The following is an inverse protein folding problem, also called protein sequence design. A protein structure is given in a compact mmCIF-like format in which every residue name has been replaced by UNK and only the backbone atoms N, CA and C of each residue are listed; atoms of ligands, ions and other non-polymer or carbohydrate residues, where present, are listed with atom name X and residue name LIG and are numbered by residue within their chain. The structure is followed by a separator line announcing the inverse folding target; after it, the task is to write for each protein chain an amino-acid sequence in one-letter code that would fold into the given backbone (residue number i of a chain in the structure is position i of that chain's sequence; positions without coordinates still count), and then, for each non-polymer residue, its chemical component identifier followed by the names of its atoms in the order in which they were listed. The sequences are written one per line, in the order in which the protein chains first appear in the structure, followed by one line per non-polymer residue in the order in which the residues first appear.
data_IF_724586975590
#
_entry.id   IF_724586975590
#
_cell.length_a   1.000
_cell.length_b   1.000
_cell.length_c   1.000
_cell.angle_alpha   90.00
_cell.angle_beta   90.00
_cell.angle_gamma   90.00
#
_symmetry.space_group_name_H-M   'P 1'
#
loop_
_entity.id
_entity.type
_entity.pdbx_description
1 polymer ?
#
# COMPACT_ATOMS: atom_id res chain seq x y z
N UNK A 1 -4.31 18.48 -17.38
CA UNK A 1 -4.89 18.27 -16.39
C UNK A 1 -5.03 19.10 -15.22
N UNK A 2 -6.10 19.49 -14.71
CA UNK A 2 -6.03 20.27 -13.62
C UNK A 2 -7.00 20.18 -12.61
N UNK A 3 -6.65 20.33 -11.22
CA UNK A 3 -7.74 20.08 -10.40
C UNK A 3 -7.53 21.16 -9.04
N UNK A 4 -9.07 21.44 -8.81
CA UNK A 4 -9.05 22.55 -7.94
C UNK A 4 -10.36 22.26 -7.33
N UNK A 5 -10.18 22.75 -5.98
CA UNK A 5 -11.01 22.84 -4.76
C UNK A 5 -11.31 24.03 -4.01
N UNK A 6 -11.94 24.30 -3.68
CA UNK A 6 -12.66 25.68 -3.14
C UNK A 6 -13.60 26.28 -3.28
N UNK A 7 -13.85 27.20 -2.69
CA UNK A 7 -15.16 28.38 -3.34
C UNK A 7 -14.47 29.36 -4.51
N UNK A 8 -14.96 28.64 -5.51
CA UNK A 8 -14.82 28.88 -6.94
C UNK A 8 -15.47 28.30 -7.38
N UNK A 9 -16.20 29.54 -8.66
CA UNK A 9 -17.31 29.02 -9.68
C UNK A 9 -16.32 28.30 -10.79
N UNK A 10 -16.83 27.21 -10.81
CA UNK A 10 -16.16 26.14 -12.21
C UNK A 10 -16.25 26.84 -13.64
N UNK A 11 -17.12 27.82 -13.78
CA UNK A 11 -16.99 28.88 -15.27
C UNK A 11 -15.72 30.11 -15.05
N UNK A 12 -15.63 30.41 -14.28
CA UNK A 12 -14.51 31.10 -14.26
C UNK A 12 -13.25 30.71 -13.86
N UNK A 13 -13.08 29.47 -13.24
CA UNK A 13 -12.08 29.11 -13.15
C UNK A 13 -11.66 28.22 -14.84
N UNK A 14 -12.80 27.37 -15.86
CA UNK A 14 -12.66 27.15 -17.15
C UNK A 14 -12.07 28.32 -17.97
N UNK A 15 -12.72 29.71 -17.89
CA UNK A 15 -12.10 30.41 -18.45
C UNK A 15 -10.84 30.65 -18.30
N UNK A 16 -10.72 31.33 -17.22
CA UNK A 16 -9.10 31.57 -16.65
C UNK A 16 -7.81 30.12 -17.00
N UNK A 17 -8.57 29.17 -16.90
CA UNK A 17 -7.58 27.89 -17.43
C UNK A 17 -7.63 27.83 -19.06
N UNK A 18 -8.78 27.80 -19.89
CA UNK A 18 -8.44 28.29 -21.33
C UNK A 18 -7.76 29.36 -21.68
N UNK A 19 -7.61 30.65 -21.42
CA UNK A 19 -6.84 31.88 -21.15
C UNK A 19 -5.15 31.45 -20.91
N UNK A 20 -5.25 30.57 -19.78
CA UNK A 20 -3.93 30.50 -19.47
C UNK A 20 -3.11 29.72 -20.43
N UNK A 21 -4.15 28.60 -21.35
CA UNK A 21 -3.39 27.13 -21.75
C UNK A 21 -3.41 27.57 -23.30
N UNK A 22 -4.32 28.75 -23.80
CA UNK A 22 -4.07 29.12 -25.12
C UNK A 22 -3.09 28.52 -26.00
N UNK A 23 -1.84 29.38 -25.44
CA UNK A 23 -0.84 28.76 -26.29
C UNK A 23 -0.03 27.62 -26.47
N UNK A 24 -0.60 26.52 -26.00
CA UNK A 24 -0.29 25.05 -25.56
C UNK A 24 -0.32 24.81 -27.11
N UNK A 25 0.21 23.79 -27.32
CA UNK A 25 0.82 22.94 -28.68
C UNK A 25 -0.88 21.83 -28.15
N UNK A 26 -1.80 21.22 -29.44
CA UNK A 26 -2.78 20.19 -29.11
C UNK A 26 -1.66 18.79 -28.62
N UNK A 27 -2.20 18.07 -27.89
CA UNK A 27 -1.35 17.54 -27.12
C UNK A 27 -2.25 16.17 -27.07
N UNK A 28 -2.15 14.45 -27.28
CA UNK A 28 -2.60 13.56 -26.94
C UNK A 28 -2.60 13.21 -25.41
N UNK A 29 -3.07 12.48 -24.92
CA UNK A 29 -2.65 11.98 -23.76
C UNK A 29 -1.56 10.59 -23.68
N UNK A 30 -0.98 10.61 -23.62
CA UNK A 30 0.18 9.40 -23.57
C UNK A 30 -0.46 7.93 -22.85
N UNK A 31 -1.59 7.98 -22.36
CA UNK A 31 -2.39 7.00 -22.08
C UNK A 31 -2.30 5.75 -22.96
N UNK A 32 -1.70 4.73 -22.44
CA UNK A 32 -1.81 3.20 -23.08
C UNK A 32 -0.59 2.67 -23.68
N UNK A 33 0.39 3.50 -23.96
CA UNK A 33 1.77 2.65 -24.49
C UNK A 33 2.76 1.69 -23.81
N UNK A 34 2.39 1.47 -22.47
CA UNK A 34 3.44 0.64 -21.81
C UNK A 34 3.03 -0.58 -21.25
N UNK A 35 1.29 -0.99 -21.66
CA UNK A 35 0.78 -2.49 -21.21
C UNK A 35 0.91 -3.60 -22.51
N UNK A 36 2.62 -3.59 -21.98
CA UNK A 36 2.83 -4.58 -23.31
C UNK A 36 3.99 -5.60 -22.80
N UNK A 37 5.08 -5.03 -22.11
CA UNK A 37 6.34 -5.39 -21.81
C UNK A 37 5.92 -6.35 -20.62
N UNK A 38 6.29 -8.21 -21.00
CA UNK A 38 6.29 -9.12 -20.26
C UNK A 38 7.12 -8.33 -18.82
N UNK A 39 6.76 -8.20 -17.61
CA UNK A 39 7.91 -8.76 -16.84
C UNK A 39 8.79 -9.30 -16.63
N UNK A 40 10.33 -9.07 -16.49
CA UNK A 40 11.53 -10.44 -16.18
C UNK A 40 10.42 -11.07 -15.04
N UNK A 41 10.64 -12.76 -14.66
CA UNK A 41 10.37 -13.44 -14.25
C UNK A 41 11.06 -12.85 -13.21
N UNK A 42 10.08 -12.99 -11.84
CA UNK A 42 10.59 -12.62 -10.88
C UNK A 42 11.70 -13.41 -9.78
N UNK A 43 12.26 -13.21 -9.20
CA UNK A 43 13.56 -13.92 -8.51
C UNK A 43 13.88 -13.58 -7.27
N UNK A 44 13.00 -14.18 -5.98
CA UNK A 44 13.86 -13.59 -4.88
C UNK A 44 15.07 -13.75 -4.58
N UNK A 45 15.56 -12.87 -3.69
CA UNK A 45 16.73 -12.88 -3.30
C UNK A 45 17.20 -12.19 -2.21
N UNK A 46 17.96 -12.53 -1.30
CA UNK A 46 18.44 -12.55 0.18
C UNK A 46 19.47 -11.64 -0.36
N UNK A 47 20.00 -10.18 0.00
CA UNK A 47 21.05 -9.53 0.11
C UNK A 47 21.51 -9.10 1.27
N UNK A 48 22.44 -9.23 2.06
CA UNK A 48 23.12 -8.52 2.92
C UNK A 48 24.01 -7.26 2.43
N UNK A 49 24.25 -6.16 2.70
CA UNK A 49 25.12 -5.16 2.51
C UNK A 49 25.86 -4.37 3.72
N UNK A 50 26.73 -4.69 4.23
CA UNK A 50 27.58 -3.80 4.83
C UNK A 50 27.70 -2.48 4.62
N UNK A 51 27.49 -1.57 6.24
CA UNK A 51 27.12 -0.03 5.64
C UNK A 51 27.36 0.22 7.57
N UNK A 52 28.36 -0.57 8.27
CA UNK A 52 28.36 0.16 9.47
C UNK A 52 27.53 0.54 10.12
N UNK A 53 26.72 0.13 10.22
CA UNK A 53 25.16 1.13 11.04
C UNK A 53 25.43 0.03 12.20
N UNK A 54 25.01 1.16 13.48
CA UNK A 54 24.69 0.79 14.77
C UNK A 54 23.19 0.02 14.60
N UNK A 55 22.49 -0.25 13.73
CA UNK A 55 20.96 -1.19 13.63
C UNK A 55 22.01 -1.98 12.43
N UNK A 56 20.51 -3.08 12.37
CA UNK A 56 20.24 -4.01 11.03
C UNK A 56 19.12 -3.22 10.72
N UNK A 57 18.79 -2.94 9.50
CA UNK A 57 18.09 -2.30 8.64
C UNK A 57 17.11 -3.52 7.49
N UNK A 58 16.41 -3.91 7.92
CA UNK A 58 16.00 -4.94 7.45
C UNK A 58 14.79 -5.21 6.33
N UNK A 59 14.53 -5.05 5.16
CA UNK A 59 13.38 -4.92 4.03
C UNK A 59 13.22 -6.52 3.66
N UNK A 60 12.00 -6.62 3.60
CA UNK A 60 11.34 -8.24 3.39
C UNK A 60 9.98 -7.74 2.38
N UNK A 61 10.15 -8.80 1.28
CA UNK A 61 9.23 -7.65 0.13
C UNK A 61 8.75 -8.59 -0.96
N UNK A 62 8.01 -8.40 -1.72
CA UNK A 62 7.73 -9.02 -3.11
C UNK A 62 7.40 -8.20 -3.90
N UNK A 63 6.99 -8.57 -5.52
CA UNK A 63 6.24 -8.07 -6.43
C UNK A 63 4.99 -8.38 -5.89
N UNK A 64 4.09 -7.06 -6.51
CA UNK A 64 2.54 -6.94 -6.12
C UNK A 64 1.90 -6.44 -7.25
N UNK A 65 0.77 -6.31 -7.11
CA UNK A 65 -0.01 -6.02 -8.27
C UNK A 65 0.35 -4.17 -8.23
N UNK A 66 -0.13 -4.19 -10.14
CA UNK A 66 -0.19 -2.74 -10.36
C UNK A 66 -1.44 -2.29 -10.08
N UNK A 67 -1.72 -0.52 -10.39
CA UNK A 67 -2.71 -0.04 -10.04
C UNK A 67 -4.18 -0.56 -10.81
N UNK A 68 -4.61 -0.87 -11.95
CA UNK A 68 -5.56 -1.99 -12.21
C UNK A 68 -6.01 -3.06 -12.01
N UNK A 69 -5.23 -3.98 -10.57
CA UNK A 69 -5.39 -5.23 -10.73
C UNK A 69 -6.37 -4.53 -9.62
N UNK A 70 -7.46 -5.37 -9.58
CA UNK A 70 -8.49 -5.49 -8.10
C UNK A 70 -8.19 -5.99 -6.54
N UNK A 71 -7.19 -7.11 -6.59
CA UNK A 71 -6.61 -7.34 -5.64
C UNK A 71 -5.56 -6.49 -4.61
N UNK A 72 -5.36 -5.46 -5.82
CA UNK A 72 -4.55 -4.26 -4.51
C UNK A 72 -5.28 -3.66 -3.78
N UNK A 73 -6.56 -3.58 -3.63
CA UNK A 73 -7.12 -3.16 -2.47
C UNK A 73 -7.50 -4.18 -1.78
N UNK A 74 -7.71 -5.01 -1.73
CA UNK A 74 -7.11 -6.26 -0.91
C UNK A 74 -6.02 -6.39 -0.38
N UNK A 75 -5.18 -5.94 -0.75
CA UNK A 75 -3.56 -5.79 0.14
C UNK A 75 -3.21 -4.64 1.13
N UNK A 76 -3.89 -3.88 -0.11
CA UNK A 76 -3.56 -2.37 1.48
C UNK A 76 -4.73 -2.53 2.87
N UNK A 77 -5.99 -2.88 2.33
CA UNK A 77 -6.63 -3.89 3.53
C UNK A 77 -5.56 -4.22 4.83
N UNK A 78 -4.82 -5.39 3.95
CA UNK A 78 -3.98 -6.32 4.85
C UNK A 78 -3.02 -5.49 5.08
N UNK A 79 -1.98 -4.56 4.26
CA UNK A 79 -0.73 -3.54 4.86
C UNK A 79 -1.18 -3.06 5.74
N UNK A 80 -2.71 -2.48 6.16
CA UNK A 80 -3.17 -1.54 7.79
C UNK A 80 -3.19 -2.59 8.56
N UNK A 81 -3.46 -3.54 8.32
CA UNK A 81 -3.44 -4.48 9.79
C UNK A 81 -2.00 -4.77 9.97
N UNK A 82 -1.24 -5.46 9.39
CA UNK A 82 0.37 -5.73 9.23
C UNK A 82 0.87 -4.72 9.83
N UNK A 83 1.47 -4.28 9.26
CA UNK A 83 2.39 -2.44 10.06
C UNK A 83 1.41 -1.01 9.13
N UNK A 84 0.30 -0.95 9.49
CA UNK A 84 0.18 0.29 8.88
C UNK A 84 -0.03 1.12 10.19
N UNK A 85 -0.42 2.61 10.06
CA UNK A 85 -0.58 3.57 11.28
C UNK A 85 -1.02 3.56 12.54
N UNK A 86 -1.43 2.32 12.65
CA UNK A 86 -2.20 1.47 13.95
C UNK A 86 -1.58 1.07 15.16
N UNK A 87 -1.51 1.15 15.99
CA UNK A 87 -0.65 0.84 17.04
C UNK A 87 -0.87 -0.60 17.31
N UNK A 88 -2.03 -0.84 16.80
CA UNK A 88 -2.77 -2.43 16.83
C UNK A 88 -1.94 -3.29 15.69
N UNK A 89 -1.31 -2.49 14.97
CA UNK A 89 -0.97 -3.45 13.43
C UNK A 89 0.13 -4.83 14.42
N UNK A 90 0.24 -5.53 13.51
CA UNK A 90 0.25 -6.69 14.25
C UNK A 90 1.55 -7.16 14.26
N UNK A 91 2.79 -6.56 13.21
CA UNK A 91 3.98 -6.69 13.62
C UNK A 91 4.48 -5.80 14.37
N UNK A 92 3.42 -4.38 14.90
CA UNK A 92 3.91 -3.36 15.78
C UNK A 92 3.77 -4.53 17.61
N UNK A 93 2.66 -4.80 16.80
CA UNK A 93 2.26 -5.37 18.43
C UNK A 93 3.36 -6.85 18.82
N UNK A 94 3.78 -7.60 17.32
CA UNK A 94 4.96 -8.49 17.49
C UNK A 94 6.46 -8.34 17.78
N UNK A 95 6.62 -7.39 17.27
CA UNK A 95 8.53 -7.11 17.53
C UNK A 95 8.41 -5.51 18.49
N UNK A 96 7.90 -4.79 18.48
CA UNK A 96 8.09 -3.31 19.59
C UNK A 96 7.40 -3.98 21.02
N UNK A 97 5.57 -4.21 20.94
CA UNK A 97 4.92 -4.20 22.53
C UNK A 97 5.57 -5.78 22.98
N UNK A 98 5.15 -6.86 22.56
CA UNK A 98 5.74 -8.27 23.02
C UNK A 98 7.00 -8.54 23.37
N UNK A 99 7.81 -7.91 22.66
CA UNK A 99 9.03 -8.54 22.33
C UNK A 99 10.27 -7.49 22.90
N UNK A 100 10.07 -5.92 22.46
CA UNK A 100 11.02 -5.03 22.32
C UNK A 100 11.77 -4.80 21.75
N UNK A 101 11.62 -5.22 20.35
CA UNK A 101 12.99 -5.58 19.54
C UNK A 101 13.65 -4.54 18.28
N UNK A 102 12.51 -3.92 18.27
CA UNK A 102 12.18 -2.83 17.35
C UNK A 102 11.55 -1.28 17.57
N UNK A 103 12.06 -1.01 17.52
CA UNK A 103 11.77 0.57 17.56
C UNK A 103 10.70 1.41 16.51
N UNK A 104 10.89 0.89 15.37
CA UNK A 104 10.16 1.41 14.25
C UNK A 104 9.82 -0.35 13.24
N UNK A 105 8.49 -0.34 13.38
CA UNK A 105 8.44 -1.53 12.08
C UNK A 105 6.89 -1.48 11.13
N UNK A 106 7.01 -1.10 9.85
CA UNK A 106 6.20 -0.16 9.02
C UNK A 106 5.79 -1.56 7.97
N UNK A 107 4.93 -1.31 7.10
CA UNK A 107 4.61 -2.40 5.89
C UNK A 107 4.00 -1.08 4.45
N UNK A 108 4.72 -1.11 3.87
CA UNK A 108 4.36 -0.74 2.92
C UNK A 108 3.84 -1.32 1.40
N UNK A 109 3.08 -0.54 0.29
CA UNK A 109 3.06 -1.26 -0.79
C UNK A 109 2.45 -0.19 -1.90
N UNK A 110 3.23 -0.08 -2.74
CA UNK A 110 3.12 0.62 -3.99
C UNK A 110 2.32 -0.18 -5.52
N UNK A 111 1.59 0.38 -6.22
CA UNK A 111 1.27 0.05 -7.40
C UNK A 111 1.45 1.19 -8.54
N UNK A 112 2.62 0.42 -9.52
CA UNK A 112 2.64 1.58 -11.01
C UNK A 112 1.84 0.73 -11.58
N UNK A 113 1.89 1.57 -12.99
CA UNK A 113 0.85 0.88 -14.18
C UNK A 113 1.09 -0.12 -14.81
N UNK A 114 2.29 -1.20 -14.28
CA UNK A 114 2.53 -2.55 -14.73
C UNK A 114 3.17 -3.30 -14.10
N UNK A 115 3.23 -3.04 -12.78
CA UNK A 115 3.93 -3.86 -11.29
C UNK A 115 3.60 -3.16 -10.19
N UNK A 116 3.44 -3.77 -9.16
CA UNK A 116 3.80 -3.55 -7.53
C UNK A 116 4.84 -3.83 -6.62
N UNK A 117 4.80 -2.99 -5.71
CA UNK A 117 5.80 -3.51 -4.36
C UNK A 117 5.01 -3.59 -2.99
N UNK A 118 5.41 -4.69 -2.49
CA UNK A 118 5.34 -4.64 -0.98
C UNK A 118 6.13 -4.93 -0.50
N UNK A 119 6.27 -4.10 0.72
CA UNK A 119 7.49 -4.84 1.70
C UNK A 119 7.40 -4.45 3.10
N UNK A 120 7.65 -5.28 4.02
CA UNK A 120 7.69 -4.75 5.55
C UNK A 120 9.00 -4.10 5.55
N UNK A 121 9.54 -2.98 6.95
CA UNK A 121 10.60 -2.25 6.88
C UNK A 121 10.56 -2.70 8.83
N UNK A 122 11.74 -3.31 9.23
CA UNK A 122 12.22 -2.74 10.62
C UNK A 122 13.52 -2.53 10.75
N UNK A 123 13.64 -1.69 12.10
CA UNK A 123 15.02 -1.69 12.28
C UNK A 123 15.41 -2.54 13.90
N UNK A 124 16.74 -3.23 13.65
CA UNK A 124 16.81 -3.99 15.50
C UNK A 124 18.10 -3.80 15.32
N UNK A 125 18.51 -5.10 16.86
CA UNK A 125 19.99 -4.70 16.79
C UNK A 125 20.49 -5.85 15.97
N UNK A 126 21.65 -5.96 15.15
CA UNK A 126 22.31 -6.94 14.64
C UNK A 126 22.01 -8.69 14.93
N UNK A 127 22.47 -8.79 16.51
CA UNK A 127 22.16 -10.21 16.91
C UNK A 127 20.41 -10.55 16.72
N UNK A 128 19.75 -9.39 16.77
CA UNK A 128 18.04 -9.78 16.72
C UNK A 128 17.50 -9.91 15.74
N UNK A 129 18.21 -9.41 14.45
CA UNK A 129 17.62 -10.23 12.84
C UNK A 129 17.00 -11.44 12.85
N UNK A 130 17.17 -12.45 13.71
CA UNK A 130 17.15 -13.50 13.08
C UNK A 130 15.52 -13.63 13.66
N UNK A 131 15.66 -13.33 15.27
CA UNK A 131 14.51 -13.56 15.96
C UNK A 131 13.13 -12.54 15.10
N UNK A 132 13.66 -11.62 14.80
CA UNK A 132 12.45 -10.26 13.62
C UNK A 132 11.98 -11.32 12.70
N UNK A 133 13.00 -11.45 11.80
CA UNK A 133 12.56 -12.17 10.68
C UNK A 133 11.55 -13.55 11.17
N UNK A 134 11.95 -14.48 12.09
CA UNK A 134 11.24 -15.66 12.05
C UNK A 134 9.73 -15.10 12.86
N UNK A 135 9.49 -13.57 13.42
CA UNK A 135 8.41 -13.05 14.00
C UNK A 135 7.47 -12.64 12.86
N UNK A 136 8.32 -11.86 11.93
CA UNK A 136 7.49 -11.33 10.45
C UNK A 136 6.81 -12.50 10.02
N UNK A 137 8.24 -13.73 9.67
CA UNK A 137 7.46 -14.47 8.97
C UNK A 137 5.98 -15.62 9.58
N UNK A 138 6.26 -15.75 10.83
CA UNK A 138 5.13 -15.77 12.06
C UNK A 138 3.71 -15.35 11.67
N UNK A 139 3.91 -13.95 11.66
CA UNK A 139 2.62 -12.86 11.18
C UNK A 139 1.92 -13.16 9.86
N UNK A 140 2.91 -13.08 8.99
CA UNK A 140 2.82 -13.32 7.72
C UNK A 140 2.01 -14.82 7.12
N UNK A 141 2.29 -15.64 7.61
CA UNK A 141 2.12 -17.25 7.63
C UNK A 141 0.37 -17.16 8.43
N UNK A 142 0.10 -16.40 9.19
CA UNK A 142 -0.90 -16.59 9.81
C UNK A 142 -2.10 -16.10 8.61
N UNK A 143 -1.84 -14.93 8.31
CA UNK A 143 -2.91 -14.37 7.18
C UNK A 143 -3.34 -15.54 5.87
N UNK A 144 -1.95 -16.23 5.94
CA UNK A 144 -1.59 -17.10 4.74
C UNK A 144 -2.21 -18.48 4.82
N UNK A 145 -2.39 -18.96 5.82
CA UNK A 145 -2.73 -20.38 6.31
C UNK A 145 -4.06 -20.87 6.78
N UNK A 146 -5.29 -19.48 7.08
CA UNK A 146 -6.02 -19.57 7.71
C UNK A 146 -7.27 -18.54 7.08
N UNK A 147 -8.50 -18.33 6.88
CA UNK A 147 -9.32 -16.91 6.81
C UNK A 147 -9.30 -16.29 8.01
N UNK A 148 -9.16 -15.09 8.00
CA UNK A 148 -9.66 -14.07 9.30
C UNK A 148 -11.07 -14.66 9.93
N UNK A 149 -11.16 -14.38 11.11
CA UNK A 149 -12.36 -14.75 11.92
C UNK A 149 -13.13 -13.67 11.65
N UNK A 150 -14.96 -13.59 11.69
CA UNK A 150 -15.69 -12.82 10.84
C UNK A 150 -15.38 -11.68 12.03
N UNK A 151 -15.44 -11.47 13.47
CA UNK A 151 -15.05 -10.54 14.02
C UNK A 151 -13.30 -9.84 14.02
N UNK A 152 -12.21 -10.10 13.58
CA UNK A 152 -11.26 -9.77 13.31
C UNK A 152 -11.28 -9.11 11.84
N UNK A 153 -12.26 -9.86 10.71
CA UNK A 153 -12.50 -9.06 9.62
C UNK A 153 -13.42 -7.70 9.70
N UNK A 154 -14.17 -7.46 11.00
CA UNK A 154 -15.00 -6.68 10.92
C UNK A 154 -14.19 -5.92 11.32
N UNK A 155 -13.71 -5.50 12.49
CA UNK A 155 -12.38 -4.86 12.99
C UNK A 155 -11.60 -4.50 12.10
N UNK A 156 -11.03 -4.85 11.29
CA UNK A 156 -9.92 -4.20 10.03
C UNK A 156 -10.92 -3.40 9.05
N UNK A 157 -12.64 -3.63 8.66
CA UNK A 157 -13.31 -3.19 7.80
C UNK A 157 -13.26 -1.83 8.47
N UNK A 158 -13.56 -1.76 9.69
CA UNK A 158 -14.42 -0.67 10.45
C UNK A 158 -13.07 0.17 10.62
N UNK A 159 -11.83 -0.03 11.03
CA UNK A 159 -10.83 1.07 10.94
C UNK A 159 -10.47 1.47 10.28
N UNK A 160 -10.43 0.80 8.53
CA UNK A 160 -10.17 1.16 7.16
C UNK A 160 -11.03 2.56 7.08
N UNK A 161 -12.48 2.12 7.18
CA UNK A 161 -13.45 2.76 6.53
C UNK A 161 -12.89 4.08 7.89
N UNK A 162 -12.42 3.81 9.28
CA UNK A 162 -12.50 5.03 10.18
C UNK A 162 -11.40 6.02 9.47
N UNK A 163 -10.13 5.28 9.30
CA UNK A 163 -8.86 6.29 8.54
C UNK A 163 -9.82 6.84 7.22
N UNK A 164 -10.43 6.24 6.44
CA UNK A 164 -10.67 7.15 5.38
C UNK A 164 -11.95 8.00 5.56
N UNK A 165 -12.81 8.13 6.48
CA UNK A 165 -13.29 9.09 6.92
C UNK A 165 -12.76 10.25 7.35
N UNK A 166 -11.89 10.06 8.44
CA UNK A 166 -10.70 11.71 9.03
C UNK A 166 -10.03 11.90 7.21
N UNK A 167 -9.55 10.78 7.13
CA UNK A 167 -8.52 11.60 5.49
C UNK A 167 -9.61 12.18 4.93
N UNK A 168 -10.57 12.18 4.79
CA UNK A 168 -11.27 12.98 3.82
C UNK A 168 -11.72 14.82 4.45
N UNK A 169 -11.55 14.61 5.75
CA UNK A 169 -11.95 16.50 6.27
C UNK A 169 -10.84 17.26 5.88
N UNK A 170 -9.01 16.69 5.16
CA UNK A 170 -8.30 17.22 4.52
C UNK A 170 -8.71 17.58 3.43
N UNK A 171 -9.32 18.92 2.97
CA UNK A 171 -9.35 19.34 1.89
C UNK A 171 -8.37 19.16 0.92
N UNK A 172 -7.03 19.31 1.29
CA UNK A 172 -6.16 19.09 -0.12
C UNK A 172 -5.28 17.58 -0.07
N UNK A 173 -5.50 17.05 0.86
CA UNK A 173 -5.53 15.70 0.77
C UNK A 173 -6.78 15.04 -0.31
N UNK A 174 -7.61 15.31 0.03
CA UNK A 174 -8.71 14.83 -0.57
C UNK A 174 -8.40 15.30 -1.95
N UNK A 175 -8.27 16.61 -2.83
CA UNK A 175 -8.09 17.33 -4.02
C UNK A 175 -6.95 16.25 -4.70
N UNK A 176 -5.35 16.16 -3.88
CA UNK A 176 -4.43 15.00 -4.28
C UNK A 176 -4.76 13.72 -4.87
N UNK A 177 -5.83 13.04 -3.87
CA UNK A 177 -6.07 11.82 -4.16
C UNK A 177 -7.21 11.57 -4.45
N UNK A 178 -7.99 12.61 -5.10
CA UNK A 178 -8.61 12.75 -6.54
C UNK A 178 -8.05 12.67 -7.89
N UNK A 179 -7.49 13.57 -7.69
CA UNK A 179 -6.07 13.84 -8.83
C UNK A 179 -5.32 12.91 -9.34
N UNK A 180 -4.69 11.86 -8.20
CA UNK A 180 -4.23 10.51 -8.69
C UNK A 180 -5.23 9.92 -9.42
N UNK A 181 -6.36 9.43 -8.85
CA UNK A 181 -7.66 8.53 -9.15
C UNK A 181 -8.11 8.71 -10.52
N UNK A 182 -8.29 10.12 -10.73
CA UNK A 182 -8.54 10.34 -11.94
C UNK A 182 -7.38 10.13 -13.49
N UNK A 183 -6.25 10.56 -12.71
CA UNK A 183 -4.96 10.26 -13.73
C UNK A 183 -4.81 8.64 -13.80
N UNK A 184 -5.29 7.68 -13.16
CA UNK A 184 -5.04 6.56 -13.27
C UNK A 184 -6.08 5.76 -13.96
N UNK A 185 -7.62 6.48 -13.37
CA UNK A 185 -8.89 5.62 -13.68
C UNK A 185 -9.83 6.27 -14.40
N UNK A 186 -9.74 7.51 -14.71
CA UNK A 186 -10.56 8.00 -15.26
C UNK A 186 -11.90 8.60 -14.74
N UNK A 187 -11.71 8.09 -13.12
CA UNK A 187 -13.16 8.20 -12.77
C UNK A 187 -13.20 9.27 -11.22
N UNK A 188 -14.35 9.65 -10.98
CA UNK A 188 -15.03 10.81 -10.13
C UNK A 188 -14.39 9.63 -8.75
N UNK A 189 -13.74 10.25 -7.80
CA UNK A 189 -13.33 10.18 -6.20
C UNK A 189 -14.85 9.93 -5.34
N UNK A 190 -15.47 8.40 -5.64
CA UNK A 190 -16.88 8.77 -4.66
C UNK A 190 -16.46 7.43 -3.21
N UNK A 191 -16.22 8.37 -2.26
CA UNK A 191 -16.43 7.71 -0.86
C UNK A 191 -17.17 6.78 -0.50
N UNK A 192 -18.44 6.90 -0.58
CA UNK A 192 -19.33 6.15 -0.67
C UNK A 192 -18.96 4.59 -1.40
N UNK A 193 -18.78 4.49 -2.41
CA UNK A 193 -18.21 3.67 -3.38
C UNK A 193 -17.27 2.92 -2.90
N UNK A 194 -16.28 3.68 -2.61
CA UNK A 194 -14.93 3.29 -1.78
C UNK A 194 -15.24 2.04 -0.34
N UNK A 195 -16.19 3.09 0.64
CA UNK A 195 -16.68 2.29 1.73
C UNK A 195 -17.30 1.14 1.25
N UNK A 196 -18.92 0.60 0.09
CA UNK A 196 -19.10 -0.26 0.14
C UNK A 196 -18.28 -1.40 -0.62
N UNK A 197 -17.30 -1.02 -1.34
CA UNK A 197 -16.13 -1.51 -1.82
C UNK A 197 -15.00 -2.33 -0.56
N UNK A 198 -15.08 -2.03 1.02
CA UNK A 198 -14.50 -2.18 1.87
C UNK A 198 -15.41 -3.52 2.52
N UNK A 199 -16.74 -3.24 2.54
CA UNK A 199 -17.90 -4.30 2.95
C UNK A 199 -17.93 -5.46 1.96
N UNK A 200 -17.52 -5.60 0.77
CA UNK A 200 -17.73 -6.67 0.10
C UNK A 200 -16.32 -7.57 -0.05
N UNK A 201 -15.41 -7.31 0.86
CA UNK A 201 -14.05 -7.86 0.86
C UNK A 201 -14.36 -9.38 1.47
N UNK A 202 -14.57 -10.31 1.13
CA UNK A 202 -14.15 -11.31 2.14
C UNK A 202 -12.95 -12.09 2.81
N UNK A 203 -12.95 -13.01 4.03
CA UNK A 203 -11.96 -13.30 4.98
C UNK A 203 -11.24 -14.18 3.84
N UNK A 204 -11.83 -15.09 2.52
CA UNK A 204 -11.41 -15.87 1.64
C UNK A 204 -10.29 -15.38 0.65
N UNK A 205 -10.92 -13.64 0.16
CA UNK A 205 -10.14 -13.03 -0.56
C UNK A 205 -9.13 -12.34 0.23
N UNK A 206 -9.23 -11.90 1.50
CA UNK A 206 -7.79 -11.23 2.02
C UNK A 206 -6.68 -12.93 2.07
N UNK A 207 -7.13 -14.00 2.20
CA UNK A 207 -6.67 -15.53 2.49
C UNK A 207 -5.83 -15.81 1.00
N UNK A 208 -6.63 -15.29 -0.15
CA UNK A 208 -5.99 -15.32 -1.35
C UNK A 208 -5.14 -15.04 -1.61
N UNK A 209 -5.17 -13.51 -1.58
CA UNK A 209 -4.21 -12.59 -1.50
C UNK A 209 -2.77 -12.46 -0.56
N UNK A 210 -3.21 -12.56 0.53
CA UNK A 210 -2.07 -13.44 1.46
C UNK A 210 -1.30 -14.97 0.77
N UNK A 211 -1.52 -15.26 0.78
CA UNK A 211 -0.99 -16.77 0.33
C UNK A 211 -0.08 -16.35 -0.82
N UNK A 212 -0.21 -15.52 -2.13
CA UNK A 212 0.16 -15.02 -2.91
C UNK A 212 1.31 -14.37 -2.99
N UNK A 213 1.39 -12.97 -2.05
CA UNK A 213 1.97 -11.88 -1.76
C UNK A 213 2.84 -12.24 -0.61
N UNK A 214 2.41 -13.11 0.37
CA UNK A 214 3.52 -13.49 1.55
C UNK A 214 4.31 -14.94 1.21
N UNK A 215 4.01 -15.60 0.21
CA UNK A 215 4.92 -16.99 0.37
C UNK A 215 6.29 -16.57 0.27
N UNK A 216 6.41 -17.55 1.40
CA UNK A 216 7.90 -17.79 1.50
C UNK A 216 9.19 -17.47 0.40
N UNK A 217 8.59 -18.55 0.04
CA UNK A 217 9.80 -18.90 -1.64
C UNK A 217 9.20 -17.77 -2.91
N UNK A 218 9.12 -16.17 -2.57
CA UNK A 218 8.52 -15.69 -3.18
C UNK A 218 9.32 -14.25 -2.12
N UNK A 219 9.48 -14.22 -1.33
CA UNK A 219 9.80 -13.11 -0.27
C UNK A 219 11.74 -12.62 -0.63
N UNK A 220 11.86 -11.67 -1.50
CA UNK A 220 13.03 -10.68 -1.10
C UNK A 220 13.72 -10.08 0.17
N UNK A 221 14.50 -10.61 0.76
CA UNK A 221 14.94 -9.39 2.02
C UNK A 221 16.27 -8.89 1.36
N UNK A 222 16.48 -8.01 1.92
CA UNK A 222 17.54 -6.62 2.00
C UNK A 222 17.90 -6.37 2.86
N UNK A 223 19.38 -6.91 3.91
CA UNK A 223 19.57 -6.12 4.96
C UNK A 223 20.91 -5.65 4.69
N UNK A 224 20.69 -4.01 5.43
CA UNK A 224 21.89 -3.29 5.65
C UNK A 224 22.54 -3.15 7.17
N UNK A 225 23.55 -3.69 7.00
CA UNK A 225 24.65 -3.99 8.60
C UNK A 225 25.87 -3.41 9.00
#
# INVERSE_FOLDING_TARGET
MFFASGDISFDHLVRLLEKATAGFAPSAPRSGKGRGATLPAYVPCEEVVSRGTHQAHVMIGNRAYDVHDRRRFILYLMNNMLGGPGMNARLNIALREKNGLVYTVDSSMVSYSDTGLWCTYFGCDPHDVKKCRRLVARELDKLASKPLSATALAAAKRQIKGQIGVACDNRENFALDFGRSYLHHGIEKDVARLMARVDEVTAEDMQTVAREIFDKDRLTTLMFV
#
